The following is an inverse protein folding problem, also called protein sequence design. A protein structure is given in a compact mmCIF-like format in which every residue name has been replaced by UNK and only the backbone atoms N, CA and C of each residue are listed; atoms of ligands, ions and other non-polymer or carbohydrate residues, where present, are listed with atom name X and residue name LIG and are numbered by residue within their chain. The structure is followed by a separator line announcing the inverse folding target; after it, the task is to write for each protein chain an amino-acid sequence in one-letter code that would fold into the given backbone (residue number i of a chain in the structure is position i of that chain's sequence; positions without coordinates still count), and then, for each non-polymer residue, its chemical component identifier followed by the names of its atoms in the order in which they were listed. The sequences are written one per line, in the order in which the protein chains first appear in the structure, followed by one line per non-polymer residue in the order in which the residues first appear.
data_IF_461302423528
#
_entry.id   IF_461302423528
#
_cell.length_a   1.000
_cell.length_b   1.000
_cell.length_c   1.000
_cell.angle_alpha   90.00
_cell.angle_beta   90.00
_cell.angle_gamma   90.00
#
_symmetry.space_group_name_H-M   'P 1'
#
loop_
_entity.id
_entity.type
_entity.pdbx_description
1 polymer ?
#
# COMPACT_ATOMS: atom_id res chain seq x y z
N UNK A 1 5.64 13.55 10.42
CA UNK A 1 4.61 12.05 10.12
C UNK A 1 4.46 12.74 8.81
N UNK A 2 3.79 11.87 7.63
CA UNK A 2 3.11 11.79 6.42
C UNK A 2 1.70 11.44 6.54
N UNK A 3 0.44 12.20 6.28
CA UNK A 3 -0.84 12.18 6.41
C UNK A 3 -1.06 11.28 5.32
N UNK A 4 -1.52 9.73 5.47
CA UNK A 4 -1.64 8.92 5.03
C UNK A 4 -3.37 8.12 3.72
N UNK A 5 -4.27 9.29 5.10
CA UNK A 5 -5.51 8.83 4.71
C UNK A 5 -6.31 9.93 3.33
N UNK A 6 -7.01 9.12 2.54
CA UNK A 6 -7.21 9.81 1.08
C UNK A 6 -8.12 10.75 1.52
N UNK A 7 -8.08 11.99 0.78
CA UNK A 7 -8.46 13.58 1.24
C UNK A 7 -7.78 14.61 0.82
N UNK A 8 -8.57 15.77 1.03
CA UNK A 8 -7.33 17.17 0.78
C UNK A 8 -6.13 17.41 1.07
N UNK A 9 -5.67 16.57 2.51
CA UNK A 9 -4.50 16.43 3.07
C UNK A 9 -3.47 15.18 2.88
N UNK A 10 -4.04 14.27 1.72
CA UNK A 10 -3.09 13.21 1.46
C UNK A 10 -1.73 13.58 1.29
N UNK A 11 -0.52 13.63 1.92
CA UNK A 11 0.40 13.62 0.96
C UNK A 11 1.52 14.60 2.10
N UNK A 12 0.17 15.46 2.83
CA UNK A 12 0.94 16.84 3.51
C UNK A 12 2.08 16.42 4.67
N UNK A 13 3.19 17.01 4.88
CA UNK A 13 4.02 16.40 6.01
C UNK A 13 3.40 17.59 7.50
N UNK A 14 3.56 16.43 8.17
CA UNK A 14 2.72 16.97 9.77
C UNK A 14 4.09 16.92 10.38
N UNK A 15 4.73 18.03 10.89
CA UNK A 15 5.97 18.63 11.94
C UNK A 15 5.38 18.44 13.54
N UNK A 16 4.58 19.03 13.44
CA UNK A 16 3.22 19.25 14.94
C UNK A 16 2.22 18.09 14.73
N UNK A 17 2.18 17.23 15.61
CA UNK A 17 0.84 16.67 15.98
C UNK A 17 0.39 15.22 15.27
N UNK A 18 -0.48 14.56 15.00
CA UNK A 18 -0.65 13.37 14.29
C UNK A 18 -0.97 13.46 12.80
N UNK A 19 -1.39 12.33 12.33
CA UNK A 19 -2.11 11.94 11.26
C UNK A 19 -3.42 12.12 11.28
N UNK A 20 -4.42 11.65 10.74
CA UNK A 20 -5.59 11.02 10.88
C UNK A 20 -5.86 9.20 11.30
N UNK A 21 -6.68 9.55 11.99
CA UNK A 21 -6.35 7.99 12.72
C UNK A 21 -7.35 7.19 11.23
N UNK A 22 -6.25 5.93 11.66
CA UNK A 22 -6.56 4.47 10.47
C UNK A 22 -8.06 4.27 10.68
N UNK A 23 -8.94 4.64 9.25
CA UNK A 23 -10.38 3.95 9.50
C UNK A 23 -10.03 2.71 9.03
N UNK A 24 -9.48 1.79 8.55
CA UNK A 24 -9.63 0.56 8.42
C UNK A 24 -9.82 0.17 7.31
N UNK A 25 -10.62 1.00 7.00
CA UNK A 25 -11.33 0.72 4.84
C UNK A 25 -10.18 0.88 4.26
N UNK A 26 -10.38 -0.09 3.31
CA UNK A 26 -9.40 0.56 1.71
C UNK A 26 -10.61 1.52 0.81
N UNK A 27 -9.85 2.11 -0.03
CA UNK A 27 -10.34 2.97 -0.84
C UNK A 27 -11.37 2.33 -1.72
N UNK A 28 -12.36 3.09 -2.07
CA UNK A 28 -13.38 2.62 -3.09
C UNK A 28 -12.73 2.37 -4.27
N UNK A 29 -12.93 1.25 -4.91
CA UNK A 29 -12.60 1.24 -6.43
C UNK A 29 -14.18 0.44 -7.36
N UNK A 30 -15.00 0.89 -8.12
CA UNK A 30 -16.15 0.46 -8.65
C UNK A 30 -17.19 -0.07 -7.81
N UNK A 31 -17.35 0.54 -6.35
CA UNK A 31 -18.23 0.57 -5.49
C UNK A 31 -17.99 -0.96 -4.29
N UNK A 32 -16.26 -1.48 -4.65
CA UNK A 32 -15.89 -2.51 -3.60
C UNK A 32 -15.11 -1.33 -2.82
N UNK A 33 -14.34 -1.70 -1.58
CA UNK A 33 -13.58 -1.14 -0.52
C UNK A 33 -12.88 -2.74 -0.03
N UNK A 34 -13.58 -3.32 0.84
CA UNK A 34 -12.63 -4.55 1.43
C UNK A 34 -12.98 -5.71 0.94
N UNK A 35 -13.66 -5.77 -0.20
CA UNK A 35 -13.98 -7.08 -0.47
C UNK A 35 -12.53 -7.33 -2.03
N UNK A 36 -11.80 -6.26 -1.97
CA UNK A 36 -10.93 -6.67 -2.96
C UNK A 36 -9.27 -6.80 -2.25
N UNK A 37 -9.40 -6.80 -0.81
CA UNK A 37 -8.55 -6.92 -0.30
C UNK A 37 -8.52 -8.41 0.26
N UNK A 38 -7.04 -9.33 0.11
CA UNK A 38 -7.13 -10.12 0.06
C UNK A 38 -6.72 -10.31 1.46
N UNK A 39 -6.87 -11.18 2.44
CA UNK A 39 -6.28 -11.42 3.48
C UNK A 39 -5.99 -13.15 3.92
N UNK A 40 -4.94 -12.97 4.40
CA UNK A 40 -4.15 -14.65 4.98
C UNK A 40 -5.16 -14.99 5.57
N UNK A 41 -5.63 -16.61 5.39
CA UNK A 41 -6.81 -17.26 6.47
C UNK A 41 -6.42 -17.56 7.85
N UNK A 42 -5.08 -18.03 8.06
CA UNK A 42 -4.12 -18.61 8.70
C UNK A 42 -2.45 -18.36 8.81
N UNK A 43 -1.88 -19.04 9.34
CA UNK A 43 -0.23 -18.42 9.56
C UNK A 43 0.33 -19.82 8.64
N UNK A 44 1.38 -19.03 7.81
CA UNK A 44 2.23 -19.97 6.94
C UNK A 44 2.54 -19.57 5.71
N UNK A 45 3.13 -20.11 4.86
CA UNK A 45 4.34 -19.34 3.80
C UNK A 45 3.21 -19.50 2.68
N UNK A 46 3.57 -18.20 1.66
CA UNK A 46 3.07 -17.62 0.99
C UNK A 46 3.50 -18.30 -0.56
N UNK A 47 2.47 -18.75 -1.39
CA UNK A 47 2.58 -19.32 -2.55
C UNK A 47 1.66 -19.05 -4.14
N UNK A 48 2.09 -18.69 -4.28
CA UNK A 48 1.14 -17.83 -6.06
C UNK A 48 1.05 -18.92 -6.78
N UNK A 49 -0.12 -18.27 -7.05
CA UNK A 49 -0.88 -19.46 -8.28
C UNK A 49 -1.01 -18.21 -9.66
N UNK A 50 -0.64 -17.25 -9.50
CA UNK A 50 -0.70 -16.08 -10.35
C UNK A 50 0.17 -15.05 -10.16
N UNK A 51 0.05 -13.75 -11.34
CA UNK A 51 1.14 -12.96 -11.40
C UNK A 51 0.41 -11.49 -11.03
N UNK A 52 1.21 -10.16 -10.59
CA UNK A 52 0.59 -9.19 -10.79
C UNK A 52 0.39 -8.64 -12.62
N UNK A 53 -0.79 -8.53 -12.64
CA UNK A 53 -1.14 -7.84 -14.39
C UNK A 53 -1.86 -8.94 -14.50
N UNK A 54 -2.10 -10.51 -14.07
CA UNK A 54 -3.02 -11.53 -14.69
C UNK A 54 -4.41 -11.38 -14.40
N UNK A 55 -5.84 -11.64 -14.66
CA UNK A 55 -7.10 -11.29 -14.87
C UNK A 55 -7.78 -12.81 -14.09
N UNK A 56 -8.14 -12.56 -13.22
CA UNK A 56 -9.04 -13.70 -12.64
C UNK A 56 -10.28 -13.21 -12.64
N UNK A 57 -11.32 -14.60 -12.63
CA UNK A 57 -12.51 -15.08 -11.93
C UNK A 57 -12.59 -14.69 -10.77
N UNK A 58 -14.08 -14.67 -10.27
CA UNK A 58 -14.24 -14.90 -8.96
C UNK A 58 -14.27 -16.32 -8.42
N UNK A 59 -13.88 -16.59 -7.17
CA UNK A 59 -13.61 -18.32 -6.91
C UNK A 59 -12.04 -18.76 -7.69
N UNK A 60 -11.50 -18.41 -8.54
CA UNK A 60 -9.96 -18.91 -9.06
C UNK A 60 -8.84 -18.60 -7.82
N UNK A 61 -8.70 -19.59 -7.92
CA UNK A 61 -6.96 -20.11 -6.75
C UNK A 61 -6.00 -19.34 -7.20
N UNK A 62 -5.36 -18.19 -6.53
CA UNK A 62 -4.74 -17.07 -6.64
C UNK A 62 -3.18 -17.41 -6.04
N UNK A 63 -3.42 -18.10 -4.77
CA UNK A 63 -2.54 -18.21 -4.21
C UNK A 63 -2.27 -19.65 -3.27
N UNK A 64 -1.37 -19.85 -2.32
CA UNK A 64 -1.89 -20.57 -1.30
C UNK A 64 -1.32 -20.56 0.13
N UNK A 65 -1.73 -20.34 1.33
CA UNK A 65 -1.54 -20.30 2.35
C UNK A 65 -0.79 -21.31 3.22
N UNK A 66 0.07 -21.68 3.26
CA UNK A 66 0.67 -23.05 4.02
C UNK A 66 -0.14 -24.07 2.50
N UNK A 67 -0.67 -24.83 3.06
CA UNK A 67 -1.68 -26.08 2.06
C UNK A 67 -2.90 -25.38 2.07
N UNK A 68 -3.36 -24.30 2.51
CA UNK A 68 -4.51 -23.53 2.36
C UNK A 68 -4.95 -22.89 0.69
N UNK A 69 -5.86 -23.15 -0.34
CA UNK A 69 -6.05 -22.13 -1.34
C UNK A 69 -6.58 -20.75 -0.76
N UNK A 70 -5.97 -19.90 -1.60
CA UNK A 70 -6.48 -18.46 -1.62
C UNK A 70 -7.49 -18.27 -2.40
N UNK A 71 -8.31 -18.22 -2.87
CA UNK A 71 -9.71 -17.87 -4.16
C UNK A 71 -9.63 -16.11 -4.10
N UNK A 72 -9.70 -15.67 -5.13
CA UNK A 72 -10.02 -14.38 -5.53
C UNK A 72 -11.46 -14.09 -5.28
N UNK A 73 -11.83 -12.68 -3.80
CA UNK A 73 -12.77 -12.68 -3.98
C UNK A 73 -14.13 -12.00 -4.70
N UNK A 74 -13.52 -11.70 -6.04
CA UNK A 74 -14.36 -11.18 -6.65
C UNK A 74 -13.29 -10.95 -8.62
N UNK A 75 -13.64 -10.85 -9.75
CA UNK A 75 -13.42 -10.85 -10.60
C UNK A 75 -12.55 -9.49 -11.29
N UNK A 76 -11.53 -9.79 -11.57
CA UNK A 76 -10.48 -8.01 -12.16
C UNK A 76 -9.12 -8.37 -12.03
N UNK A 77 -8.18 -7.42 -11.87
CA UNK A 77 -6.79 -7.34 -12.18
C UNK A 77 -5.92 -7.71 -10.96
N UNK A 78 -5.13 -8.63 -10.79
CA UNK A 78 -4.03 -8.95 -9.49
C UNK A 78 -3.37 -7.66 -9.60
N UNK A 79 -3.62 -6.31 -8.95
CA UNK A 79 -2.77 -5.26 -8.51
C UNK A 79 -1.76 -5.47 -7.34
N UNK A 80 -2.20 -6.29 -6.71
CA UNK A 80 -1.25 -6.52 -5.05
C UNK A 80 -1.23 -7.89 -4.92
N UNK A 81 -0.01 -8.31 -4.62
CA UNK A 81 0.31 -9.93 -4.22
C UNK A 81 1.60 -10.05 -3.71
N UNK A 82 1.85 -10.35 -2.47
CA UNK A 82 2.89 -10.73 -1.66
C UNK A 82 3.93 -11.63 -2.23
N UNK A 83 5.06 -11.87 -2.26
CA UNK A 83 6.01 -12.37 -3.06
C UNK A 83 6.40 -14.00 -1.99
N UNK A 84 6.71 -14.91 -3.17
CA UNK A 84 6.87 -16.40 -2.68
C UNK A 84 7.58 -16.25 -1.38
N UNK A 85 7.24 -17.70 -0.89
CA UNK A 85 8.07 -17.85 0.22
C UNK A 85 8.17 -17.00 1.75
N UNK A 86 7.62 -15.96 1.83
CA UNK A 86 7.30 -15.17 2.69
C UNK A 86 6.42 -16.02 4.02
N UNK A 87 6.64 -16.19 5.03
CA UNK A 87 5.94 -16.11 5.98
C UNK A 87 4.35 -15.20 6.82
N UNK A 88 3.52 -15.86 6.70
CA UNK A 88 2.49 -14.58 7.49
C UNK A 88 1.55 -15.41 8.24
N UNK A 89 1.03 -14.07 9.03
CA UNK A 89 0.05 -14.96 10.03
C UNK A 89 -1.58 -14.07 9.73
N UNK A 90 -2.06 -15.01 10.34
CA UNK A 90 -3.08 -14.63 10.19
C UNK A 90 -4.30 -13.16 10.16
N UNK A 91 -4.82 -12.95 9.16
CA UNK A 91 -5.26 -11.48 8.66
C UNK A 91 -4.56 -11.18 8.10
N UNK A 92 -3.07 -11.23 7.83
CA UNK A 92 -2.23 -10.44 6.64
C UNK A 92 -2.78 -10.02 5.82
N UNK A 93 -2.22 -8.97 4.82
CA UNK A 93 -2.80 -8.37 4.02
C UNK A 93 -1.92 -9.10 2.84
N UNK A 94 -2.61 -10.34 1.96
CA UNK A 94 -1.57 -10.70 1.19
C UNK A 94 -1.71 -10.68 -0.53
N UNK A 95 -2.78 -9.57 -0.63
CA UNK A 95 -3.10 -9.44 -2.29
C UNK A 95 -4.44 -8.21 -2.26
N UNK A 96 -4.42 -7.88 -3.59
CA UNK A 96 -5.75 -6.99 -3.83
C UNK A 96 -6.26 -7.02 -5.11
N UNK A 97 -7.12 -7.60 -5.24
CA UNK A 97 -8.10 -7.20 -7.11
C UNK A 97 -8.66 -6.47 -7.18
N UNK A 98 -8.18 -5.66 -8.22
CA UNK A 98 -8.74 -4.33 -8.69
C UNK A 98 -10.16 -4.75 -9.92
N UNK A 99 -11.55 -4.51 -9.35
CA UNK A 99 -12.35 -4.86 -10.14
C UNK A 99 -12.46 -4.37 -11.79
N UNK A 100 -11.72 -3.12 -11.88
CA UNK A 100 -11.89 -2.60 -13.37
C UNK A 100 -11.05 -3.71 -14.75
N UNK A 101 -10.55 -4.24 -14.20
CA UNK A 101 -10.25 -5.65 -14.87
C UNK A 101 -9.28 -5.43 -15.78
N UNK A 102 -8.78 -5.52 -17.40
CA UNK A 102 -7.86 -4.61 -18.13
C UNK A 102 -7.80 -3.42 -18.20
N UNK A 103 -8.67 -2.96 -17.39
CA UNK A 103 -8.33 -1.09 -17.97
C UNK A 103 -8.11 -0.87 -16.28
N UNK A 104 -7.47 -1.74 -15.22
CA UNK A 104 -6.39 -1.76 -14.69
C UNK A 104 -5.18 -1.55 -15.06
N UNK A 105 -4.56 -0.26 -14.32
CA UNK A 105 -3.21 -0.42 -14.38
C UNK A 105 -1.81 -0.95 -13.16
N UNK A 106 -1.34 -1.88 -13.33
CA UNK A 106 -0.39 -2.72 -12.28
C UNK A 106 0.80 -2.12 -12.18
N UNK A 107 1.03 -1.65 -13.89
CA UNK A 107 2.19 -1.14 -13.77
C UNK A 107 2.95 -0.08 -12.89
N UNK A 108 2.06 1.19 -12.83
CA UNK A 108 1.82 2.08 -12.21
C UNK A 108 2.02 2.47 -10.51
N UNK A 109 2.55 3.24 -9.48
CA UNK A 109 2.19 3.22 -8.62
C UNK A 109 1.26 4.43 -8.36
N UNK A 110 0.15 3.82 -7.40
CA UNK A 110 -0.99 4.56 -7.21
C UNK A 110 -1.03 5.90 -6.93
N UNK A 111 -1.97 6.79 -6.80
CA UNK A 111 -1.86 8.38 -6.47
C UNK A 111 -1.26 8.51 -4.72
N UNK A 112 -2.06 7.62 -4.38
CA UNK A 112 -1.83 7.32 -3.00
C UNK A 112 -0.38 7.21 -2.50
N UNK A 113 0.36 6.02 -3.23
CA UNK A 113 1.96 5.89 -2.79
C UNK A 113 2.29 7.18 -3.33
N UNK A 114 2.12 7.63 -4.48
CA UNK A 114 2.67 8.53 -5.15
C UNK A 114 3.17 10.01 -4.00
N UNK A 115 1.74 10.77 -3.78
CA UNK A 115 1.43 11.58 -2.70
C UNK A 115 2.28 11.15 -1.95
N UNK A 116 2.19 10.06 -0.81
CA UNK A 116 2.60 9.81 0.15
C UNK A 116 4.52 10.19 0.12
N UNK A 117 5.08 9.61 -1.13
CA UNK A 117 6.16 9.42 -1.49
C UNK A 117 7.27 11.20 -1.78
N UNK A 118 5.80 11.97 -1.92
CA UNK A 118 5.80 13.53 -2.39
C UNK A 118 6.43 13.80 -1.15
N UNK A 119 5.40 13.74 -0.18
CA UNK A 119 5.56 14.47 1.17
C UNK A 119 6.64 13.78 1.92
N UNK A 120 7.41 12.42 1.72
CA UNK A 120 8.55 12.60 2.27
C UNK A 120 9.72 13.06 1.82
N UNK A 121 9.73 12.89 0.30
CA UNK A 121 11.14 13.84 -0.02
C UNK A 121 10.51 15.33 0.63
N UNK A 122 9.52 16.02 0.67
CA UNK A 122 9.12 17.24 1.06
C UNK A 122 10.27 17.50 2.17
N UNK A 123 9.79 16.63 3.22
CA UNK A 123 10.03 16.46 4.59
C UNK A 123 11.45 16.71 4.63
N UNK A 124 12.07 15.32 4.39
CA UNK A 124 13.82 15.01 3.76
C UNK A 124 14.67 16.32 3.66
N UNK A 125 13.87 17.30 2.43
CA UNK A 125 14.32 18.20 1.86
C UNK A 125 14.44 19.44 2.56
N UNK A 126 12.95 19.54 3.72
CA UNK A 126 12.98 20.49 4.36
C UNK A 126 13.89 20.78 5.59
N UNK A 127 13.93 18.86 6.45
CA UNK A 127 14.91 18.89 7.06
C UNK A 127 16.44 19.22 7.48
N UNK A 128 16.79 18.63 6.11
CA UNK A 128 18.15 18.28 5.37
C UNK A 128 19.45 19.98 5.53
N UNK A 129 18.04 21.01 4.89
CA UNK A 129 18.53 22.59 4.54
C UNK A 129 18.48 23.05 5.78
N UNK A 130 17.32 22.71 6.48
CA UNK A 130 17.39 23.02 7.95
C UNK A 130 18.61 23.04 9.08
N UNK A 131 18.84 21.74 9.38
CA UNK A 131 20.56 21.07 9.58
C UNK A 131 21.45 22.39 8.87
N UNK A 132 21.79 22.32 7.70
CA UNK A 132 22.95 22.82 7.09
C UNK A 132 22.29 24.35 7.41
N UNK A 133 21.42 25.17 7.54
CA UNK A 133 21.41 26.84 7.85
C UNK A 133 21.69 26.99 9.18
N UNK A 134 21.26 25.76 10.34
CA UNK A 134 21.94 26.01 11.71
C UNK A 134 23.04 25.56 11.82
N UNK A 135 24.44 24.65 10.97
CA UNK A 135 25.29 24.54 11.41
C UNK A 135 26.03 25.58 11.17
N UNK A 136 25.82 26.48 9.77
CA UNK A 136 26.06 27.49 9.29
C UNK A 136 26.03 28.45 10.11
N UNK A 137 25.28 28.69 11.04
CA UNK A 137 25.04 29.96 11.93
C UNK A 137 25.83 29.64 12.88
N UNK A 138 25.87 27.98 13.44
CA UNK A 138 26.59 28.14 14.84
C UNK A 138 28.16 28.36 14.18
N UNK A 139 29.07 27.85 13.29
CA UNK A 139 30.21 28.42 12.57
C UNK A 139 30.39 29.68 12.51
N UNK A 140 29.51 30.61 12.28
CA UNK A 140 29.74 32.07 12.50
C UNK A 140 29.68 32.66 12.76
N UNK A 141 29.10 32.19 14.39
CA UNK A 141 29.22 33.01 15.79
C UNK A 141 30.22 32.03 16.35
N UNK A 142 30.73 31.26 16.07
CA UNK A 142 32.01 30.94 16.86
C UNK A 142 33.34 31.60 16.33
#
# INVERSE_FOLDING_TARGET
MIETNRGHWLGQVIYEGRAQENTGVPGNIMGHTSRRVIRAPGAGVMRNRVRLGDVVSEGDVIALVGEVEIRAPLSGMVRGLLNDGLVVDTGFKIGDIDPRGEKADYTSVSDKARAIGGGVLEALMTLMNQSVKEKKMLLTVA
#
